data_IF_004503513475
#
_entry.id   IF_004503513475
#
_cell.length_a   1.000
_cell.length_b   1.000
_cell.length_c   1.000
_cell.angle_alpha   90.00
_cell.angle_beta   90.00
_cell.angle_gamma   90.00
#
_symmetry.space_group_name_H-M   'P 1'
#
loop_
_entity.id
_entity.type
_entity.pdbx_description
1 polymer ?
#
# COMPACT_ATOMS: atom_id res chain seq x y z
N UNK A 1 -16.66 -8.37 10.21
CA UNK A 1 -15.46 -7.44 10.10
C UNK A 1 -14.48 -7.57 11.29
N UNK A 2 -14.93 -7.71 12.29
CA UNK A 2 -13.94 -8.75 13.29
C UNK A 2 -13.56 -7.17 14.51
N UNK A 3 -12.82 -7.52 15.56
CA UNK A 3 -12.62 -6.59 16.42
C UNK A 3 -11.64 -5.75 15.62
N UNK A 4 -11.07 -4.37 16.30
CA UNK A 4 -10.53 -3.41 15.74
C UNK A 4 -8.75 -3.42 16.50
N UNK A 5 -7.67 -3.77 15.85
CA UNK A 5 -6.40 -3.98 16.32
C UNK A 5 -5.88 -3.00 16.89
N UNK A 6 -5.95 -2.35 18.37
CA UNK A 6 -5.69 -1.47 18.84
C UNK A 6 -3.69 -1.22 18.46
N UNK A 7 -2.98 -2.09 18.36
CA UNK A 7 -1.27 -1.67 18.57
C UNK A 7 -0.85 -2.58 17.73
N UNK A 8 -0.67 -1.07 16.60
CA UNK A 8 0.06 -1.70 14.89
C UNK A 8 1.54 -1.07 15.28
N UNK A 9 2.07 -1.90 14.49
CA UNK A 9 3.60 -1.26 13.82
C UNK A 9 3.80 -0.85 12.59
N UNK A 10 4.26 0.05 12.66
CA UNK A 10 4.89 0.68 11.35
C UNK A 10 6.57 0.73 10.74
N UNK A 11 6.58 -0.56 9.89
CA UNK A 11 8.10 -0.39 9.66
C UNK A 11 8.22 -0.22 7.99
N UNK A 12 9.10 0.80 8.13
CA UNK A 12 9.57 1.80 6.51
C UNK A 12 11.11 1.02 6.13
N UNK A 13 11.00 0.10 5.15
CA UNK A 13 12.24 -0.44 4.34
C UNK A 13 12.69 0.25 3.19
N UNK A 14 14.01 0.81 3.29
CA UNK A 14 14.29 2.06 2.66
C UNK A 14 15.08 0.93 1.02
N UNK A 15 14.50 -0.26 0.69
CA UNK A 15 14.77 -1.50 -0.34
C UNK A 15 15.79 -0.57 -1.58
N UNK A 16 15.56 0.68 -2.27
CA UNK A 16 16.39 1.17 -3.14
C UNK A 16 16.38 2.37 -2.94
N UNK A 17 17.39 3.09 -3.87
CA UNK A 17 16.90 4.77 -3.84
C UNK A 17 15.82 4.71 -4.93
N UNK A 18 15.48 3.98 -5.47
CA UNK A 18 13.59 4.21 -5.98
C UNK A 18 12.77 3.41 -5.79
N UNK A 19 12.65 2.63 -4.36
CA UNK A 19 11.85 1.68 -4.01
C UNK A 19 11.59 1.76 -2.68
N UNK A 20 10.56 1.99 -2.12
CA UNK A 20 10.02 1.84 -0.93
C UNK A 20 9.48 1.06 -0.12
N UNK A 21 9.47 0.46 0.87
CA UNK A 21 8.00 -0.82 1.15
C UNK A 21 8.24 -0.36 2.60
N UNK A 22 6.74 0.38 2.70
CA UNK A 22 5.91 0.27 4.08
C UNK A 22 4.95 -0.57 4.36
N UNK A 23 5.16 -1.11 5.68
CA UNK A 23 4.40 -2.45 6.61
C UNK A 23 3.57 -1.57 7.62
N UNK A 24 2.28 -2.37 7.63
CA UNK A 24 1.57 -2.17 8.65
C UNK A 24 1.36 -3.01 8.93
N UNK A 25 1.62 -3.33 10.54
CA UNK A 25 1.52 -4.95 11.47
C UNK A 25 0.42 -4.66 11.99
N UNK A 26 0.52 -5.88 12.86
CA UNK A 26 -0.12 -5.79 14.33
C UNK A 26 0.65 -6.11 15.34
N UNK A 27 1.08 -5.46 16.37
CA UNK A 27 2.20 -5.75 17.10
C UNK A 27 2.51 -7.33 17.61
N UNK A 28 0.96 -8.00 18.03
CA UNK A 28 1.26 -9.19 18.36
C UNK A 28 1.89 -10.25 17.03
N UNK A 29 1.47 -9.56 15.78
CA UNK A 29 1.91 -10.62 14.57
C UNK A 29 1.09 -11.66 14.16
N UNK A 30 -0.26 -11.78 14.93
CA UNK A 30 -0.99 -12.63 14.89
C UNK A 30 -2.17 -12.84 13.43
N UNK A 31 -1.55 -11.91 12.53
CA UNK A 31 -2.14 -11.75 11.03
C UNK A 31 -1.66 -12.78 9.92
N UNK A 32 -1.97 -13.20 9.34
CA UNK A 32 -1.60 -13.72 8.23
C UNK A 32 -1.22 -13.10 7.28
N UNK A 33 0.18 -13.55 6.62
CA UNK A 33 0.90 -12.83 5.85
C UNK A 33 1.13 -13.83 4.62
N UNK A 34 1.52 -13.51 3.14
CA UNK A 34 1.27 -14.00 2.06
C UNK A 34 2.95 -14.73 2.68
N UNK A 35 3.25 -16.14 2.52
CA UNK A 35 4.35 -16.51 2.78
C UNK A 35 5.19 -16.42 1.55
N UNK A 36 6.26 -16.50 1.84
CA UNK A 36 7.46 -16.29 1.13
C UNK A 36 7.90 -17.24 -0.07
N UNK A 37 7.33 -18.02 0.31
CA UNK A 37 7.47 -19.99 -0.51
C UNK A 37 6.36 -20.13 -1.39
N UNK A 38 5.55 -18.72 -1.67
CA UNK A 38 4.19 -18.66 -2.50
C UNK A 38 4.51 -17.53 -3.45
N UNK A 39 4.98 -16.37 -3.09
CA UNK A 39 5.50 -15.54 -3.71
C UNK A 39 7.21 -15.23 -3.07
N UNK A 40 8.19 -14.71 -3.93
CA UNK A 40 9.32 -14.75 -3.78
C UNK A 40 9.25 -12.77 -4.14
N UNK A 41 9.59 -12.44 -2.57
CA UNK A 41 9.65 -10.77 -2.77
C UNK A 41 11.57 -10.62 -3.06
N UNK A 42 11.52 -10.13 -3.72
CA UNK A 42 13.17 -9.87 -3.78
C UNK A 42 13.48 -8.99 -3.16
N UNK A 43 14.07 -8.79 -2.01
CA UNK A 43 14.57 -7.78 -1.20
C UNK A 43 16.18 -7.55 -1.14
N UNK A 44 16.61 -6.19 -1.91
CA UNK A 44 18.09 -6.09 -1.38
C UNK A 44 18.87 -6.11 -0.25
N UNK A 45 20.00 -7.08 -0.45
CA UNK A 45 21.07 -7.47 0.78
C UNK A 45 21.15 -6.02 1.40
N UNK A 46 21.20 -4.71 1.31
CA UNK A 46 21.64 -3.63 2.03
C UNK A 46 20.10 -2.50 1.73
N UNK A 47 19.81 -1.91 2.21
CA UNK A 47 18.97 -0.89 2.13
C UNK A 47 19.90 0.54 2.09
N UNK A 48 19.02 0.95 0.88
CA UNK A 48 19.56 2.35 0.57
C UNK A 48 19.23 3.45 2.23
N UNK A 49 20.28 4.28 2.18
CA UNK A 49 20.28 5.34 2.71
C UNK A 49 19.54 6.71 2.23
N UNK A 50 18.38 7.07 3.11
CA UNK A 50 17.36 7.81 3.01
C UNK A 50 17.53 8.98 2.01
N UNK A 51 19.33 9.69 2.46
CA UNK A 51 19.57 10.56 1.90
C UNK A 51 19.91 10.55 0.22
N UNK A 52 20.10 9.21 0.21
CA UNK A 52 20.47 8.44 -1.32
C UNK A 52 18.96 8.23 -2.14
N UNK A 53 17.96 8.75 -1.96
CA UNK A 53 16.51 8.15 -2.03
C UNK A 53 15.96 9.48 -2.91
N UNK A 54 15.32 8.94 -4.51
CA UNK A 54 14.54 9.81 -5.27
C UNK A 54 12.62 10.16 -4.48
N UNK A 55 13.20 9.96 -3.26
CA UNK A 55 11.89 9.91 -2.62
C UNK A 55 11.93 10.42 -0.86
N UNK A 56 10.86 10.85 -0.63
CA UNK A 56 10.63 11.47 0.80
C UNK A 56 9.33 10.71 1.51
N UNK A 57 10.13 10.15 2.77
CA UNK A 57 8.34 9.63 3.34
C UNK A 57 8.44 10.42 4.61
N UNK A 58 7.12 10.63 4.70
CA UNK A 58 6.53 11.17 6.47
C UNK A 58 5.42 10.49 6.36
N UNK A 59 5.34 10.99 8.30
CA UNK A 59 4.04 10.52 8.46
C UNK A 59 4.06 10.79 10.39
N UNK A 60 2.39 10.94 10.32
CA UNK A 60 2.22 11.36 11.75
C UNK A 60 1.71 10.28 12.38
N UNK A 61 1.67 10.91 13.54
CA UNK A 61 0.80 9.55 14.88
C UNK A 61 -0.16 9.82 15.32
N UNK A 62 -0.77 10.83 15.17
CA UNK A 62 -2.16 11.36 15.38
C UNK A 62 -3.12 12.91 14.67
N UNK A 63 -3.83 12.50 13.92
CA UNK A 63 -4.31 11.23 13.38
C UNK A 63 -3.15 10.60 12.84
N UNK A 64 -3.20 9.38 12.34
CA UNK A 64 -2.17 8.62 11.97
C UNK A 64 -2.14 8.47 10.36
N UNK A 65 -1.59 9.01 9.65
CA UNK A 65 -0.96 9.25 8.47
C UNK A 65 0.62 8.89 7.64
N UNK A 66 0.28 8.68 6.29
CA UNK A 66 1.62 8.87 6.03
C UNK A 66 1.59 9.46 4.79
N UNK A 67 2.96 9.84 4.02
CA UNK A 67 2.94 10.33 2.64
C UNK A 67 4.53 9.93 1.93
N UNK A 68 4.27 9.62 0.71
CA UNK A 68 5.79 9.32 -0.16
C UNK A 68 5.22 10.44 -1.22
N UNK A 69 6.92 11.23 -1.17
CA UNK A 69 6.89 12.52 -2.39
C UNK A 69 7.61 11.95 -2.96
N UNK A 70 8.16 12.74 -4.29
CA UNK A 70 9.68 12.70 -4.83
C UNK A 70 10.22 13.90 -4.16
N UNK A 71 11.64 13.76 -4.77
CA UNK A 71 12.60 14.86 -3.86
C UNK A 71 12.43 16.20 -4.11
N UNK A 72 11.22 15.93 -5.92
CA UNK A 72 10.74 17.61 -6.30
C UNK A 72 9.32 18.17 -5.58
N UNK A 73 8.97 17.55 -4.71
CA UNK A 73 7.89 17.46 -3.76
C UNK A 73 6.18 17.11 -4.58
N UNK A 74 6.30 16.58 -5.44
CA UNK A 74 5.12 15.61 -6.26
C UNK A 74 4.50 14.80 -5.08
N UNK A 75 3.58 14.51 -5.14
CA UNK A 75 3.06 13.41 -3.78
C UNK A 75 2.90 12.20 -5.08
N UNK A 76 3.44 10.93 -4.50
CA UNK A 76 3.10 10.17 -5.06
C UNK A 76 2.23 8.99 -4.21
N UNK A 77 2.06 9.13 -3.24
CA UNK A 77 1.06 8.48 -2.10
C UNK A 77 0.70 9.61 -0.73
N UNK A 78 -0.59 9.58 -0.58
CA UNK A 78 -0.56 10.36 0.04
C UNK A 78 -2.07 9.92 1.66
N UNK A 79 -1.72 9.32 2.69
CA UNK A 79 -3.17 9.08 3.44
C UNK A 79 -3.22 10.20 4.04
N UNK A 80 -2.75 11.30 4.61
CA UNK A 80 -3.44 12.10 5.19
C UNK A 80 -4.69 12.42 4.86
N UNK A 81 -5.50 12.86 5.80
CA UNK A 81 -6.95 13.49 5.93
C UNK A 81 -7.47 12.57 5.47
N UNK A 82 -7.95 10.88 5.20
CA UNK A 82 -8.33 9.86 5.57
C UNK A 82 -8.22 8.82 6.36
N UNK A 83 -9.12 8.34 7.34
CA UNK A 83 -9.14 7.07 8.18
C UNK A 83 -8.57 5.68 7.44
N UNK A 84 -7.45 5.13 8.30
CA UNK A 84 -7.34 3.97 8.01
C UNK A 84 -7.75 3.45 8.84
N UNK A 85 -8.47 2.08 8.71
CA UNK A 85 -9.25 0.98 9.49
C UNK A 85 -8.00 -0.07 9.23
N UNK A 86 -7.90 -0.83 10.98
CA UNK A 86 -7.45 -2.25 10.89
C UNK A 86 -8.01 -2.98 11.77
N UNK A 87 -8.77 -3.56 10.99
CA UNK A 87 -9.40 -4.57 11.92
C UNK A 87 -9.44 -5.98 11.38
N UNK A 88 -9.58 -7.41 12.25
CA UNK A 88 -9.20 -8.60 11.95
C UNK A 88 -9.61 -9.20 10.88
N UNK A 89 -10.68 -8.73 10.54
CA UNK A 89 -11.42 -9.12 8.58
C UNK A 89 -12.13 -7.39 7.88
N UNK A 90 -11.17 -6.86 8.03
CA UNK A 90 -11.30 -5.15 7.41
C UNK A 90 -10.17 -4.54 7.48
N UNK A 91 -9.29 -4.09 6.86
CA UNK A 91 -8.33 -3.32 6.04
C UNK A 91 -9.21 -2.06 5.33
N UNK A 92 -8.59 -1.04 5.39
CA UNK A 92 -9.01 0.46 4.33
C UNK A 92 -7.81 1.12 4.79
N UNK A 93 -7.35 1.46 3.64
CA UNK A 93 -6.12 2.74 3.43
C UNK A 93 -6.35 2.97 2.13
N UNK A 94 -6.73 4.69 2.30
CA UNK A 94 -6.94 5.63 0.99
C UNK A 94 -5.46 6.34 0.52
N UNK A 95 -5.28 6.43 -0.49
CA UNK A 95 -4.24 7.76 -0.73
C UNK A 95 -4.87 9.09 -1.37
N UNK A 96 -4.76 9.75 -1.26
CA UNK A 96 -5.31 10.92 -2.57
C UNK A 96 -4.41 11.08 -3.95
N UNK A 97 -4.93 11.14 -4.99
CA UNK A 97 -4.45 10.69 -6.34
C UNK A 97 -4.48 12.11 -6.51
N UNK A 98 -3.17 12.28 -7.61
CA UNK A 98 -3.59 13.87 -8.56
C UNK A 98 -4.81 13.78 -9.70
N UNK A 99 -5.32 14.90 -9.64
CA UNK A 99 -6.58 14.99 -10.73
C UNK A 99 -5.78 14.71 -11.71
N UNK A 100 -5.05 15.24 -12.60
CA UNK A 100 -4.72 14.66 -13.68
C UNK A 100 -3.63 13.07 -13.96
N UNK A 101 -3.81 12.23 -12.99
CA UNK A 101 -3.25 11.39 -12.30
C UNK A 101 -4.14 9.97 -13.60
N UNK A 102 -2.91 9.59 -14.69
CA UNK A 102 -3.58 8.14 -15.00
C UNK A 102 -3.32 7.01 -14.48
N UNK A 103 -4.47 6.53 -14.05
CA UNK A 103 -4.37 5.23 -13.44
C UNK A 103 -4.14 4.08 -14.76
N UNK A 104 -3.14 2.67 -14.44
CA UNK A 104 -2.94 1.82 -15.36
C UNK A 104 -3.22 0.33 -14.16
N UNK A 105 -3.83 -1.14 -14.85
CA UNK A 105 -3.54 -2.13 -13.74
C UNK A 105 -4.88 -2.43 -13.42
N UNK A 106 -4.81 -3.00 -11.85
CA UNK A 106 -5.59 -3.16 -11.17
C UNK A 106 -6.24 -4.61 -11.16
N UNK A 107 -5.67 -5.48 -12.05
CA UNK A 107 -5.76 -6.63 -12.02
C UNK A 107 -6.59 -7.31 -13.16
N UNK A 108 -7.50 -8.13 -13.23
CA UNK A 108 -8.10 -8.93 -14.35
C UNK A 108 -9.49 -8.95 -14.30
N UNK A 109 -10.23 -7.88 -15.11
CA UNK A 109 -11.14 -7.53 -15.09
C UNK A 109 -12.06 -6.81 -16.79
N UNK A 110 -12.84 -6.68 -16.63
CA UNK A 110 -13.28 -6.13 -18.34
C UNK A 110 -14.98 -5.26 -18.15
N UNK A 111 -14.38 -4.40 -18.12
CA UNK A 111 -15.66 -2.92 -17.98
C UNK A 111 -14.84 -2.05 -17.82
N UNK A 112 -15.52 -0.50 -18.45
CA UNK A 112 -15.28 0.51 -18.37
C UNK A 112 -15.04 1.20 -17.03
N UNK A 113 -14.36 1.87 -16.93
CA UNK A 113 -13.67 2.92 -15.19
C UNK A 113 -14.95 2.93 -14.07
N UNK A 114 -14.97 2.56 -13.36
CA UNK A 114 -16.42 2.16 -12.24
C UNK A 114 -14.95 2.60 -11.08
N UNK A 115 -16.16 3.48 -10.09
CA UNK A 115 -15.44 3.50 -8.80
C UNK A 115 -15.04 2.65 -8.08
N UNK A 116 -15.38 1.40 -7.95
CA UNK A 116 -14.59 0.30 -7.19
C UNK A 116 -15.02 -0.85 -8.00
N UNK A 117 -13.36 -1.38 -8.34
CA UNK A 117 -13.02 -2.74 -8.69
C UNK A 117 -13.11 -4.04 -7.75
N UNK A 118 -13.68 -5.17 -7.97
CA UNK A 118 -13.48 -6.10 -6.80
C UNK A 118 -12.48 -7.30 -7.88
N UNK A 119 -11.46 -7.47 -6.32
CA UNK A 119 -10.18 -8.41 -6.88
C UNK A 119 -10.42 -9.72 -5.95
N UNK A 120 -10.97 -11.08 -6.80
CA UNK A 120 -11.28 -12.15 -5.95
C UNK A 120 -11.23 -13.43 -7.45
N UNK A 121 -10.13 -14.49 -7.26
CA UNK A 121 -9.92 -15.23 -8.38
C UNK A 121 -11.38 -16.10 -8.49
N UNK A 122 -11.89 -15.90 -9.40
CA UNK A 122 -13.21 -16.32 -9.97
C UNK A 122 -13.36 -17.00 -11.31
N UNK A 123 -13.77 -18.09 -11.43
CA UNK A 123 -13.96 -18.54 -12.87
C UNK A 123 -15.27 -17.84 -13.73
N UNK A 124 -14.87 -16.66 -14.37
CA UNK A 124 -15.91 -16.21 -14.86
C UNK A 124 -15.46 -15.77 -16.12
N UNK A 125 -16.38 -16.04 -17.56
CA UNK A 125 -16.26 -15.93 -19.01
C UNK A 125 -15.26 -14.34 -18.85
N UNK A 126 -14.59 -14.42 -19.78
CA UNK A 126 -13.85 -13.36 -20.64
C UNK A 126 -14.45 -13.00 -21.49
N UNK A 127 -15.29 -11.54 -21.33
CA UNK A 127 -16.11 -11.40 -22.52
C UNK A 127 -15.36 -11.03 -24.10
N UNK A 128 -16.47 -11.38 -24.73
CA UNK A 128 -15.63 -11.73 -26.32
C UNK A 128 -15.25 -10.47 -26.87
N UNK A 129 -14.26 -10.41 -27.39
CA UNK A 129 -13.85 -9.13 -28.27
C UNK A 129 -14.91 -8.47 -28.87
#
# INVERSE_FOLDING_TARGET
LGPDVENLTLDVAYETTQRLHVTIGDQARKRWCIPEEIVVVDRPRKEAEPEDCDYEFQYTTEPFGFSVRKEVGERLFDTLGSDMIFKDQYLELSSVIPQEANIYGLGEHVGSEGSRITIWARDVLTPPD
#
